data_IF_064226151623
#
_entry.id   IF_064226151623
#
_cell.length_a   1.000
_cell.length_b   1.000
_cell.length_c   1.000
_cell.angle_alpha   90.00
_cell.angle_beta   90.00
_cell.angle_gamma   90.00
#
_symmetry.space_group_name_H-M   'P 1'
#
loop_
_entity.id
_entity.type
_entity.pdbx_description
1 polymer ?
#
# COMPACT_ATOMS: atom_id res chain seq x y z
N UNK A 1 19.96 -11.70 -2.26
CA UNK A 1 19.96 -11.56 -3.93
C UNK A 1 19.26 -10.84 -4.62
N UNK A 2 17.99 -12.37 -4.78
CA UNK A 2 16.63 -11.78 -5.75
C UNK A 2 16.30 -10.77 -5.55
N UNK A 3 15.99 -10.30 -4.14
CA UNK A 3 15.43 -8.34 -3.93
C UNK A 3 16.30 -7.88 -4.96
N UNK A 4 17.40 -8.34 -4.17
CA UNK A 4 18.65 -6.75 -4.69
C UNK A 4 18.62 -6.76 -5.77
N UNK A 5 18.78 -7.93 -6.56
CA UNK A 5 18.60 -8.00 -8.52
C UNK A 5 17.36 -7.20 -9.17
N UNK A 6 15.87 -7.06 -8.17
CA UNK A 6 14.88 -7.22 -8.35
C UNK A 6 14.85 -5.56 -8.52
N UNK A 7 15.18 -4.60 -7.07
CA UNK A 7 15.28 -3.44 -6.62
C UNK A 7 16.59 -2.69 -7.51
N UNK A 8 17.14 -3.39 -7.71
CA UNK A 8 18.85 -2.74 -9.03
C UNK A 8 17.83 -2.34 -10.40
N UNK A 9 17.21 -3.30 -11.03
CA UNK A 9 16.26 -3.31 -12.04
C UNK A 9 15.26 -2.03 -12.11
N UNK A 10 14.58 -2.18 -10.65
CA UNK A 10 13.02 -0.84 -10.98
C UNK A 10 13.84 0.02 -10.41
N UNK A 11 15.16 0.42 -9.98
CA UNK A 11 15.91 1.93 -9.58
C UNK A 11 16.49 2.14 -10.88
N UNK A 12 16.98 1.02 -11.97
CA UNK A 12 17.43 1.50 -13.44
C UNK A 12 16.03 2.11 -14.17
N UNK A 13 15.01 1.30 -13.91
CA UNK A 13 13.89 1.49 -14.88
C UNK A 13 13.16 2.38 -14.45
N UNK A 14 12.80 2.82 -12.97
CA UNK A 14 11.29 3.68 -12.74
C UNK A 14 12.36 4.90 -12.09
N UNK A 15 13.34 4.79 -11.38
CA UNK A 15 14.36 5.83 -11.17
C UNK A 15 15.22 6.81 -11.93
N UNK A 16 16.02 5.72 -12.68
CA UNK A 16 16.93 6.60 -13.75
C UNK A 16 16.61 6.53 -15.16
N UNK A 17 16.07 5.81 -15.12
CA UNK A 17 14.92 5.72 -16.61
C UNK A 17 16.49 5.27 -17.87
N UNK A 18 16.98 4.23 -17.46
CA UNK A 18 17.97 3.68 -18.35
C UNK A 18 18.11 2.16 -17.79
N UNK A 19 17.85 1.30 -18.13
CA UNK A 19 17.80 0.00 -17.69
C UNK A 19 18.33 -1.03 -18.79
N UNK A 20 18.48 -2.07 -17.93
CA UNK A 20 19.36 -3.39 -18.50
C UNK A 20 17.72 -4.30 -19.01
N UNK A 21 17.57 -4.54 -20.30
CA UNK A 21 16.61 -4.77 -21.12
C UNK A 21 16.66 -6.48 -21.24
N UNK A 22 17.41 -7.09 -20.75
CA UNK A 22 17.44 -8.13 -20.51
C UNK A 22 18.68 -9.17 -19.39
N UNK A 23 17.80 -8.80 -18.23
CA UNK A 23 18.94 -9.49 -16.60
C UNK A 23 18.68 -10.56 -16.52
N UNK A 24 18.82 -11.67 -17.39
CA UNK A 24 18.86 -12.81 -17.07
C UNK A 24 20.22 -13.72 -16.18
N UNK A 25 20.30 -15.03 -16.47
CA UNK A 25 21.08 -15.50 -15.19
C UNK A 25 22.95 -15.31 -16.11
N UNK A 26 22.42 -15.81 -17.21
CA UNK A 26 24.20 -15.13 -18.02
C UNK A 26 24.30 -13.93 -17.96
N UNK A 27 23.99 -13.01 -17.78
CA UNK A 27 24.51 -11.48 -17.54
C UNK A 27 24.63 -10.96 -16.11
N UNK A 28 23.95 -11.36 -15.01
CA UNK A 28 23.82 -11.64 -13.67
C UNK A 28 24.64 -12.68 -13.24
N UNK A 29 25.82 -12.46 -12.16
CA UNK A 29 26.50 -13.26 -11.45
C UNK A 29 26.29 -12.18 -9.42
N UNK A 30 26.30 -13.02 -8.89
CA UNK A 30 26.50 -13.13 -7.41
C UNK A 30 28.01 -13.42 -6.84
N UNK A 31 29.02 -12.03 -6.36
CA UNK A 31 29.79 -12.17 -5.85
C UNK A 31 30.14 -12.94 -4.76
N UNK A 32 30.97 -13.42 -4.49
CA UNK A 32 31.42 -13.92 -2.69
C UNK A 32 31.37 -12.43 -1.81
N UNK A 33 31.25 -11.25 -1.88
CA UNK A 33 30.82 -10.43 -1.12
C UNK A 33 29.53 -9.85 -0.85
N UNK A 34 28.45 -10.60 -1.77
CA UNK A 34 27.17 -10.32 -1.86
C UNK A 34 26.74 -9.20 -2.32
N UNK A 35 27.42 -9.12 -3.72
CA UNK A 35 27.49 -8.24 -4.74
C UNK A 35 26.82 -8.79 -5.79
N UNK A 36 26.31 -7.65 -6.73
CA UNK A 36 25.65 -8.62 -8.28
C UNK A 36 26.26 -7.73 -9.21
N UNK A 37 26.92 -8.32 -10.21
CA UNK A 37 27.70 -7.76 -11.12
C UNK A 37 27.01 -8.19 -12.43
N UNK A 38 26.84 -7.50 -13.04
CA UNK A 38 26.33 -7.24 -14.57
C UNK A 38 27.23 -7.38 -15.72
N UNK A 39 27.47 -8.54 -16.38
CA UNK A 39 28.71 -8.34 -17.54
C UNK A 39 28.13 -8.24 -18.66
N UNK A 40 27.11 -8.19 -19.61
CA UNK A 40 26.41 -7.62 -20.75
C UNK A 40 25.84 -6.28 -20.11
N UNK A 41 26.21 -5.61 -21.68
CA UNK A 41 25.23 -3.84 -21.60
C UNK A 41 24.90 -3.87 -23.16
N UNK A 42 24.96 -4.95 -23.79
CA UNK A 42 24.45 -5.14 -25.21
C UNK A 42 22.74 -4.78 -25.28
N UNK A 43 22.33 -4.56 -24.46
CA UNK A 43 20.69 -4.52 -24.43
C UNK A 43 20.47 -3.25 -23.41
N UNK A 44 20.79 -2.10 -23.26
CA UNK A 44 20.22 -1.36 -22.65
C UNK A 44 18.84 -0.57 -23.37
N UNK A 45 18.11 0.06 -22.13
CA UNK A 45 17.27 1.11 -22.99
C UNK A 45 16.72 2.04 -22.32
N UNK A 46 16.56 3.02 -22.73
CA UNK A 46 16.05 4.61 -22.44
C UNK A 46 14.39 4.58 -22.10
N UNK A 47 13.97 5.12 -20.76
CA UNK A 47 12.46 5.61 -20.92
C UNK A 47 12.43 6.77 -20.07
N UNK A 48 11.93 7.54 -21.49
CA UNK A 48 11.36 9.24 -20.48
C UNK A 48 10.43 8.83 -19.41
N UNK A 49 10.61 10.18 -18.66
CA UNK A 49 9.68 10.30 -17.47
C UNK A 49 8.48 9.87 -17.39
N UNK A 50 7.99 10.19 -18.64
CA UNK A 50 5.73 10.34 -18.39
C UNK A 50 5.10 9.19 -18.94
N UNK A 51 6.87 8.32 -19.83
CA UNK A 51 6.31 6.80 -19.88
C UNK A 51 6.92 6.34 -18.49
N UNK A 52 7.54 6.23 -17.66
CA UNK A 52 8.06 5.88 -16.20
C UNK A 52 6.64 5.65 -14.95
N UNK A 53 6.25 7.07 -15.63
CA UNK A 53 5.35 7.36 -14.28
C UNK A 53 4.22 7.06 -15.07
N UNK A 54 3.93 6.95 -16.51
CA UNK A 54 2.61 6.09 -16.53
C UNK A 54 2.63 4.43 -16.32
N UNK A 55 3.76 3.94 -16.30
CA UNK A 55 4.21 2.85 -16.07
C UNK A 55 3.84 2.57 -14.64
N UNK A 56 4.11 3.67 -13.72
CA UNK A 56 3.47 3.56 -12.05
C UNK A 56 2.25 3.42 -12.14
N UNK A 57 1.36 4.46 -12.88
CA UNK A 57 0.27 5.01 -12.93
C UNK A 57 -0.64 3.66 -13.21
N UNK A 58 -0.39 2.52 -14.60
CA UNK A 58 -0.78 1.32 -14.65
C UNK A 58 -0.95 0.49 -13.96
N UNK A 59 0.35 0.20 -12.98
CA UNK A 59 0.33 -0.79 -12.10
C UNK A 59 -0.81 -0.06 -10.38
N UNK A 60 -0.51 0.93 -10.90
CA UNK A 60 -1.50 1.32 -9.37
C UNK A 60 -2.97 0.96 -9.82
N UNK A 61 -3.35 1.34 -10.93
CA UNK A 61 -4.59 1.02 -11.57
C UNK A 61 -4.98 -0.63 -11.63
N UNK A 62 -4.19 -1.51 -11.81
CA UNK A 62 -4.02 -2.77 -11.83
C UNK A 62 -4.37 -3.26 -10.60
N UNK A 63 -3.56 -3.19 -9.64
CA UNK A 63 -3.40 -3.24 -8.29
C UNK A 63 -4.88 -3.18 -7.97
N UNK A 64 -5.43 -1.96 -7.59
CA UNK A 64 -6.59 -1.38 -7.61
C UNK A 64 -7.68 -1.96 -8.37
N UNK A 65 -7.50 -2.69 -9.17
CA UNK A 65 -8.67 -3.59 -10.32
C UNK A 65 -9.55 -2.46 -10.85
N UNK A 66 -8.98 -0.84 -11.35
CA UNK A 66 -9.63 0.21 -11.96
C UNK A 66 -9.41 -0.23 -13.21
N UNK A 67 -10.17 -0.95 -13.67
CA UNK A 67 -10.02 -1.37 -14.95
C UNK A 67 -10.50 0.13 -16.33
N UNK A 68 -11.14 1.26 -15.71
CA UNK A 68 -11.45 1.98 -16.78
C UNK A 68 -9.96 3.22 -16.41
N UNK A 69 -9.58 3.06 -15.11
CA UNK A 69 -8.46 3.92 -14.70
C UNK A 69 -7.09 3.35 -16.10
N UNK A 70 -7.16 2.19 -15.78
CA UNK A 70 -6.35 1.16 -16.45
C UNK A 70 -6.46 1.31 -18.31
N UNK A 71 -7.55 1.24 -18.93
CA UNK A 71 -8.38 2.05 -20.28
C UNK A 71 -7.69 3.13 -20.26
N UNK A 72 -8.00 4.19 -19.72
CA UNK A 72 -7.56 5.29 -19.70
C UNK A 72 -5.88 5.34 -19.69
N UNK A 73 -5.08 4.92 -19.09
CA UNK A 73 -3.80 5.02 -18.86
C UNK A 73 -3.39 4.24 -20.33
N UNK A 74 -3.82 3.56 -20.73
CA UNK A 74 -3.39 2.84 -21.94
C UNK A 74 -3.32 3.55 -23.73
N UNK A 75 -5.01 4.39 -23.38
CA UNK A 75 -4.97 5.86 -24.32
C UNK A 75 -4.09 6.75 -23.98
N UNK A 76 -4.13 7.05 -22.90
CA UNK A 76 -3.23 8.55 -22.83
C UNK A 76 -1.26 8.09 -23.35
N UNK A 77 -1.49 6.85 -22.90
CA UNK A 77 0.24 6.63 -23.26
C UNK A 77 0.28 6.21 -24.78
N UNK A 78 -0.88 6.23 -25.54
CA UNK A 78 -1.10 6.22 -26.76
C UNK A 78 -0.90 4.66 -27.49
N UNK A 79 -1.09 3.65 -26.41
CA UNK A 79 -1.70 2.48 -26.54
C UNK A 79 -2.73 2.11 -27.49
N UNK A 80 -4.11 2.26 -27.38
CA UNK A 80 -5.34 2.34 -27.97
C UNK A 80 -4.99 3.35 -29.08
N UNK A 81 -5.55 3.21 -30.65
CA UNK A 81 -5.99 3.96 -31.43
C UNK A 81 -6.75 4.96 -30.83
N UNK A 82 -6.70 6.18 -31.26
CA UNK A 82 -7.59 7.16 -31.38
C UNK A 82 -9.26 6.88 -31.17
N UNK A 83 -10.17 7.21 -30.93
CA UNK A 83 -11.79 6.96 -31.30
C UNK A 83 -11.90 5.83 -30.98
N UNK A 84 -10.88 4.69 -30.43
CA UNK A 84 -11.71 3.48 -29.36
C UNK A 84 -12.05 3.56 -28.32
N UNK A 85 -13.42 2.60 -28.31
CA UNK A 85 -14.60 3.04 -27.11
C UNK A 85 -13.91 2.45 -26.03
N UNK A 86 -13.24 3.12 -25.09
CA UNK A 86 -12.31 3.35 -23.57
C UNK A 86 -13.13 2.48 -23.20
N UNK A 87 -14.47 2.29 -22.53
CA UNK A 87 -15.76 1.64 -21.79
C UNK A 87 -15.62 0.31 -22.21
N UNK A 88 -15.32 -0.15 -23.54
CA UNK A 88 -15.41 -1.29 -24.25
C UNK A 88 -14.38 -2.00 -23.44
N UNK A 89 -13.44 -1.33 -23.22
CA UNK A 89 -11.77 -1.26 -22.78
C UNK A 89 -11.81 -2.06 -22.09
N UNK A 90 -12.84 -0.76 -21.18
CA UNK A 90 -12.65 -1.12 -19.66
C UNK A 90 -13.88 -2.36 -19.33
N UNK A 91 -14.44 -2.81 -20.27
CA UNK A 91 -14.97 -3.86 -19.51
C UNK A 91 -14.32 -5.24 -19.88
N UNK A 92 -13.59 -5.48 -21.00
CA UNK A 92 -12.68 -6.37 -21.95
C UNK A 92 -11.49 -6.94 -20.35
N UNK A 93 -11.07 -5.47 -19.45
CA UNK A 93 -10.63 -5.62 -18.73
C UNK A 93 -10.68 -6.18 -17.55
N UNK A 94 -12.26 -5.78 -17.09
CA UNK A 94 -12.89 -5.79 -15.87
C UNK A 94 -13.02 -7.34 -16.02
N UNK A 95 -13.32 -7.95 -17.12
CA UNK A 95 -13.53 -9.53 -17.63
C UNK A 95 -12.26 -9.84 -16.87
N UNK A 96 -11.10 -9.67 -17.94
CA UNK A 96 -9.96 -10.37 -17.79
C UNK A 96 -9.71 -10.25 -16.22
N UNK A 97 -9.92 -9.16 -15.28
CA UNK A 97 -9.56 -9.16 -13.57
C UNK A 97 -10.08 -10.32 -13.07
N UNK A 98 -11.37 -10.68 -13.33
CA UNK A 98 -12.35 -11.62 -12.78
C UNK A 98 -11.92 -13.15 -12.94
N UNK A 99 -11.58 -13.54 -14.29
CA UNK A 99 -10.75 -14.48 -14.06
C UNK A 99 -9.27 -14.74 -13.73
N UNK A 100 -8.84 -13.82 -13.21
CA UNK A 100 -7.47 -13.90 -12.19
C UNK A 100 -7.71 -15.03 -11.13
N UNK A 101 -9.13 -14.38 -10.68
CA UNK A 101 -8.83 -15.41 -9.30
C UNK A 101 -8.42 -17.33 -9.64
N UNK A 102 -8.33 -17.88 -11.00
CA UNK A 102 -8.41 -19.35 -11.19
C UNK A 102 -6.74 -19.50 -11.73
N UNK A 103 -6.05 -18.29 -11.92
CA UNK A 103 -4.74 -18.35 -12.63
C UNK A 103 -3.06 -17.34 -12.09
N UNK A 104 -2.09 -18.21 -12.46
CA UNK A 104 -1.11 -17.40 -11.92
C UNK A 104 -0.79 -15.89 -11.48
N UNK A 105 -0.60 -15.15 -10.45
CA UNK A 105 -0.39 -14.12 -10.58
C UNK A 105 1.06 -13.22 -11.08
N UNK A 106 1.79 -14.65 -11.46
CA UNK A 106 3.27 -13.84 -12.37
C UNK A 106 3.19 -13.01 -13.25
N UNK A 107 3.96 -12.45 -13.74
CA UNK A 107 4.20 -11.46 -14.53
C UNK A 107 3.71 -11.90 -16.17
N UNK A 108 4.25 -13.22 -16.53
CA UNK A 108 3.59 -14.18 -17.52
C UNK A 108 2.12 -14.38 -17.75
N UNK A 109 1.67 -14.75 -16.48
CA UNK A 109 -0.30 -15.08 -16.14
C UNK A 109 -0.48 -13.27 -16.67
N UNK A 110 0.10 -12.22 -15.73
CA UNK A 110 -0.69 -11.38 -16.35
C UNK A 110 -0.53 -10.70 -17.69
N UNK A 111 0.78 -10.75 -18.09
CA UNK A 111 0.80 -10.64 -19.75
C UNK A 111 -0.15 -10.89 -20.70
N UNK A 112 -0.30 -12.64 -20.47
CA UNK A 112 -1.29 -13.16 -21.63
C UNK A 112 -2.49 -12.98 -21.15
N UNK A 113 -3.47 -12.25 -20.18
CA UNK A 113 -4.30 -11.96 -19.38
C UNK A 113 -4.88 -10.73 -20.52
N UNK A 114 -3.62 -10.22 -20.76
CA UNK A 114 -3.35 -8.22 -21.35
C UNK A 114 -3.87 -8.43 -22.86
N UNK A 115 -2.84 -9.73 -23.15
CA UNK A 115 -2.32 -10.22 -24.67
C UNK A 115 -4.02 -10.01 -25.44
N UNK A 116 -5.02 -10.90 -24.79
CA UNK A 116 -6.48 -10.90 -25.54
C UNK A 116 -7.13 -9.68 -26.19
N UNK A 117 -6.99 -8.92 -24.63
CA UNK A 117 -7.62 -7.41 -24.73
C UNK A 117 -6.73 -6.64 -26.21
N UNK A 118 -5.79 -6.50 -25.49
CA UNK A 118 -4.57 -6.06 -26.60
C UNK A 118 -4.59 -6.33 -28.26
N UNK A 119 -4.99 -7.86 -28.05
CA UNK A 119 -5.35 -7.65 -29.66
C UNK A 119 -6.71 -7.51 -29.96
N UNK A 120 -7.64 -7.72 -29.70
CA UNK A 120 -9.43 -7.11 -29.93
C UNK A 120 -9.22 -5.76 -29.94
N UNK A 121 -8.39 -4.83 -29.42
CA UNK A 121 -8.79 -3.11 -29.49
C UNK A 121 -7.45 -3.05 -29.90
N UNK A 122 -6.39 -3.92 -30.99
CA UNK A 122 -5.53 -3.52 -31.86
C UNK A 122 -4.80 -2.25 -31.19
N UNK A 123 -4.11 -2.80 -29.94
CA UNK A 123 -3.41 -2.24 -29.40
C UNK A 123 -1.90 -2.26 -29.68
N UNK A 124 -1.43 -0.92 -29.83
CA UNK A 124 0.28 -0.50 -30.33
C UNK A 124 0.80 -0.34 -29.29
N UNK A 125 1.95 -1.18 -29.29
CA UNK A 125 3.10 -1.36 -28.01
C UNK A 125 4.48 -0.31 -28.20
N UNK A 126 4.76 0.57 -28.27
CA UNK A 126 5.96 1.38 -27.98
C UNK A 126 6.81 0.54 -28.40
N UNK A 127 8.36 0.83 -28.88
CA UNK A 127 9.23 0.22 -28.45
C UNK A 127 9.96 0.03 -27.09
N UNK A 128 10.01 0.89 -26.35
CA UNK A 128 10.55 1.23 -24.89
C UNK A 128 9.72 0.01 -24.17
N UNK A 129 8.46 0.20 -24.15
CA UNK A 129 7.95 -0.46 -23.16
C UNK A 129 7.70 -2.11 -23.87
N UNK A 130 8.24 -2.40 -24.40
CA UNK A 130 8.68 -3.69 -25.45
C UNK A 130 9.52 -4.27 -24.55
N UNK A 131 10.59 -3.26 -24.79
CA UNK A 131 12.57 -3.41 -23.53
C UNK A 131 11.72 -4.30 -22.42
N UNK A 132 11.16 -2.99 -21.72
CA UNK A 132 10.17 -2.80 -20.42
C UNK A 132 9.96 -4.25 -20.19
N UNK A 133 8.73 -4.95 -20.60
CA UNK A 133 7.99 -6.19 -21.04
C UNK A 133 9.21 -7.56 -20.72
N UNK A 134 9.88 -7.59 -21.66
CA UNK A 134 11.07 -8.25 -21.83
C UNK A 134 12.24 -7.85 -20.38
N UNK A 135 12.49 -7.31 -19.86
CA UNK A 135 13.68 -7.05 -18.65
C UNK A 135 12.33 -7.34 -17.24
N UNK A 136 10.86 -7.54 -17.36
CA UNK A 136 10.80 -7.96 -16.03
C UNK A 136 10.63 -9.34 -16.29
N UNK A 137 9.85 -9.70 -17.68
CA UNK A 137 9.80 -11.37 -17.82
C UNK A 137 11.28 -12.19 -17.50
N UNK A 138 12.49 -11.05 -17.81
CA UNK A 138 13.36 -12.09 -17.93
C UNK A 138 14.20 -11.99 -16.56
N UNK A 139 13.58 -10.77 -15.67
CA UNK A 139 13.91 -10.87 -14.11
C UNK A 139 13.20 -12.22 -13.44
N UNK A 140 12.16 -11.93 -14.02
CA UNK A 140 11.13 -13.03 -13.45
C UNK A 140 11.23 -14.41 -13.09
N UNK A 141 11.62 -14.65 -14.64
CA UNK A 141 12.58 -16.46 -15.32
C UNK A 141 13.67 -15.98 -14.03
N UNK A 142 14.31 -15.17 -14.14
CA UNK A 142 15.98 -15.34 -13.40
C UNK A 142 15.15 -15.80 -11.95
N UNK A 143 14.57 -15.28 -11.62
CA UNK A 143 14.23 -15.39 -9.70
C UNK A 143 13.36 -16.76 -9.69
N UNK A 144 12.39 -17.24 -10.87
CA UNK A 144 11.56 -18.20 -10.56
C UNK A 144 12.91 -19.15 -10.62
N UNK A 145 13.74 -19.30 -11.40
CA UNK A 145 14.70 -20.60 -11.11
C UNK A 145 15.46 -20.85 -10.24
N UNK A 146 15.45 -19.63 -9.09
CA UNK A 146 15.90 -19.92 -7.85
C UNK A 146 14.61 -19.92 -6.62
N UNK A 147 13.79 -19.26 -7.00
CA UNK A 147 12.38 -19.43 -6.11
C UNK A 147 11.15 -19.83 -6.78
N UNK A 148 10.76 -20.49 -6.76
CA UNK A 148 9.60 -21.26 -7.89
C UNK A 148 8.74 -20.22 -7.68
N UNK A 149 8.12 -19.93 -5.98
CA UNK A 149 7.20 -19.27 -6.00
C UNK A 149 7.16 -17.30 -6.50
N UNK A 150 8.02 -17.51 -6.76
CA UNK A 150 8.36 -15.73 -6.89
C UNK A 150 7.80 -15.39 -7.80
N UNK A 151 6.95 -14.10 -7.32
CA UNK A 151 6.29 -12.91 -8.05
C UNK A 151 6.45 -11.70 -8.21
N UNK A 152 6.94 -11.11 -9.33
CA UNK A 152 7.76 -9.80 -9.66
C UNK A 152 6.87 -8.47 -9.44
N UNK A 153 5.36 -9.20 -9.78
CA UNK A 153 4.52 -7.68 -9.23
C UNK A 153 4.35 -7.89 -7.69
N UNK A 154 4.36 -8.69 -6.94
CA UNK A 154 3.76 -8.34 -5.25
C UNK A 154 5.49 -8.05 -5.60
N UNK A 155 6.61 -8.22 -5.23
CA UNK A 155 7.64 -8.17 -4.81
C UNK A 155 7.98 -6.54 -5.22
N UNK A 156 7.48 -6.07 -6.37
CA UNK A 156 7.64 -4.63 -6.93
C UNK A 156 7.04 -4.01 -6.25
N UNK A 157 5.92 -4.03 -5.17
CA UNK A 157 5.27 -3.41 -4.47
C UNK A 157 5.52 -2.10 -3.39
N UNK A 158 6.74 -2.72 -2.71
CA UNK A 158 7.25 -1.69 -1.52
C UNK A 158 8.27 -0.93 -2.60
N UNK A 159 8.84 -1.03 -3.99
CA UNK A 159 9.75 -0.27 -4.45
C UNK A 159 8.82 1.13 -4.58
N UNK A 160 7.66 0.38 -5.46
CA UNK A 160 6.72 1.47 -6.44
C UNK A 160 5.61 2.22 -4.97
N UNK A 161 5.72 1.53 -3.72
CA UNK A 161 5.65 2.88 -2.68
C UNK A 161 6.89 3.55 -2.20
N UNK A 162 8.03 2.89 -2.37
CA UNK A 162 8.88 3.97 -2.11
C UNK A 162 8.97 5.32 -3.02
N UNK A 163 9.02 4.99 -4.48
CA UNK A 163 9.07 5.58 -5.39
C UNK A 163 7.72 6.59 -5.18
N UNK A 164 6.46 6.37 -4.61
CA UNK A 164 5.50 7.24 -5.11
C UNK A 164 5.75 8.30 -3.36
N UNK A 165 6.03 7.72 -2.27
CA UNK A 165 6.52 8.40 -1.29
C UNK A 165 7.44 9.33 -1.53
N UNK A 166 8.61 9.03 -2.67
CA UNK A 166 9.47 10.23 -2.82
C UNK A 166 9.48 11.06 -3.66
N UNK A 167 8.70 10.92 -4.15
CA UNK A 167 8.31 11.98 -5.89
C UNK A 167 7.45 12.86 -5.01
N UNK A 168 7.84 14.20 -5.17
CA UNK A 168 7.11 15.27 -4.69
C UNK A 168 5.91 16.21 -5.79
N UNK A 169 6.48 15.90 -7.19
CA UNK A 169 5.56 16.02 -8.42
C UNK A 169 4.20 15.45 -8.15
N UNK A 170 2.94 16.56 -8.83
CA UNK A 170 1.82 16.52 -8.43
C UNK A 170 0.96 15.55 -9.27
N UNK A 171 1.91 14.70 -10.02
CA UNK A 171 1.03 13.59 -10.77
C UNK A 171 1.18 12.74 -9.94
N UNK A 172 2.29 11.90 -9.21
CA UNK A 172 3.05 10.92 -8.03
C UNK A 172 2.36 11.12 -7.07
N UNK A 173 1.70 12.67 -6.34
CA UNK A 173 0.91 12.71 -4.88
C UNK A 173 -0.65 12.02 -5.83
N UNK A 174 -1.04 12.54 -6.84
CA UNK A 174 -2.44 11.95 -7.26
C UNK A 174 -2.26 10.64 -7.55
N UNK A 175 -1.32 9.88 -8.15
CA UNK A 175 -1.20 8.55 -8.40
C UNK A 175 -1.53 7.44 -6.71
N UNK A 176 -0.55 8.06 -5.45
CA UNK A 176 -0.86 7.75 -4.43
C UNK A 176 -2.13 8.05 -3.85
N UNK A 177 -2.60 8.70 -3.89
CA UNK A 177 -3.90 9.17 -3.42
C UNK A 177 -5.06 7.78 -3.60
N UNK A 178 -4.86 7.68 -5.55
CA UNK A 178 -5.64 6.91 -5.93
C UNK A 178 -5.79 5.41 -5.79
N UNK A 179 -4.19 5.27 -5.07
CA UNK A 179 -3.73 4.49 -4.46
C UNK A 179 -4.74 3.91 -3.19
N UNK A 180 -4.94 4.96 -2.13
CA UNK A 180 -5.09 4.60 -0.81
C UNK A 180 -7.19 4.94 -0.83
N UNK A 181 -7.75 5.92 -1.58
CA UNK A 181 -8.66 6.49 -1.79
C UNK A 181 -9.58 5.67 -2.98
N UNK A 182 -10.55 5.67 -2.68
CA UNK A 182 -11.39 5.19 -4.22
C UNK A 182 -12.36 6.20 -4.50
N UNK A 183 -13.24 5.95 -5.71
CA UNK A 183 -13.57 7.63 -6.46
C UNK A 183 -14.92 7.55 -5.64
N UNK A 184 -15.28 6.67 -4.81
CA UNK A 184 -16.59 7.06 -4.15
C UNK A 184 -16.12 8.00 -2.80
N UNK A 185 -14.74 8.14 -2.62
CA UNK A 185 -13.57 8.88 -1.10
C UNK A 185 -14.02 7.79 -0.02
N UNK A 186 -13.98 6.29 -0.66
CA UNK A 186 -13.89 5.36 0.70
C UNK A 186 -12.58 5.12 1.09
N UNK A 187 -11.60 4.59 2.34
CA UNK A 187 -10.81 4.29 2.06
C UNK A 187 -9.91 2.98 1.73
N UNK A 188 -9.28 2.96 1.18
CA UNK A 188 -8.41 1.33 0.77
C UNK A 188 -7.86 0.74 1.84
N UNK A 189 -8.61 0.64 3.29
CA UNK A 189 -7.97 -0.07 4.37
C UNK A 189 -6.60 -0.88 4.29
N UNK A 190 -6.80 -2.00 3.42
CA UNK A 190 -5.55 -2.99 3.60
C UNK A 190 -4.61 -2.28 2.45
N UNK A 191 -4.94 -1.37 1.63
CA UNK A 191 -3.42 -0.65 0.74
C UNK A 191 -2.80 0.38 2.14
N UNK A 192 -3.47 1.08 2.57
CA UNK A 192 -2.97 1.72 4.02
C UNK A 192 -2.40 0.99 4.87
N UNK A 193 -2.81 -0.34 5.61
CA UNK A 193 -2.30 -0.67 6.65
C UNK A 193 -0.92 -1.79 5.29
N UNK A 194 -0.93 -1.82 4.66
CA UNK A 194 0.37 -2.05 3.90
C UNK A 194 1.36 -1.50 3.66
N UNK A 195 1.19 -0.24 3.38
CA UNK A 195 2.49 0.85 3.30
C UNK A 195 2.72 1.23 4.88
N UNK A 196 1.73 1.10 5.87
CA UNK A 196 2.42 1.61 6.95
C UNK A 196 3.27 0.71 7.63
N UNK A 197 2.88 -1.09 7.27
CA UNK A 197 3.29 -1.59 7.63
C UNK A 197 5.05 -1.55 6.85
N UNK A 198 4.88 -1.51 5.93
CA UNK A 198 6.04 -1.33 4.74
C UNK A 198 6.93 -0.33 5.31
N UNK A 199 6.47 0.58 5.90
CA UNK A 199 7.46 1.94 6.85
C UNK A 199 7.80 1.21 7.76
N UNK A 200 6.97 0.80 8.68
CA UNK A 200 7.48 0.08 10.27
C UNK A 200 8.29 -1.00 10.28
N UNK A 201 8.35 -2.15 8.81
CA UNK A 201 8.89 -3.33 9.25
C UNK A 201 10.63 -2.80 9.03
N UNK A 202 10.70 -1.64 8.25
CA UNK A 202 11.99 -1.28 8.02
C UNK A 202 13.07 0.20 9.81
N UNK A 203 11.58 -0.11 10.25
CA UNK A 203 12.55 0.51 11.68
C UNK A 203 12.78 -0.55 12.93
N UNK A 204 12.35 -1.69 12.31
CA UNK A 204 12.84 -3.06 13.45
C UNK A 204 14.15 -2.88 13.04
N UNK A 205 14.34 -3.57 12.02
CA UNK A 205 15.57 -4.49 11.01
C UNK A 205 16.54 -2.80 11.45
N UNK A 206 16.84 -1.45 11.63
CA UNK A 206 17.70 -0.54 11.99
C UNK A 206 18.00 -0.53 13.24
N UNK A 207 16.90 -1.05 14.44
CA UNK A 207 17.09 -0.82 15.82
C UNK A 207 17.85 -2.19 16.26
N UNK A 208 17.95 -3.33 15.29
CA UNK A 208 18.84 -4.16 15.69
C UNK A 208 20.77 -4.49 15.76
N UNK A 209 20.73 -3.12 14.86
CA UNK A 209 21.77 -2.84 14.53
C UNK A 209 22.93 -1.52 15.64
N UNK A 210 22.24 -0.87 15.83
CA UNK A 210 23.28 -0.04 17.12
C UNK A 210 23.53 -0.59 18.48
N UNK A 211 24.16 -2.04 18.05
CA UNK A 211 24.70 -2.84 18.93
C UNK A 211 25.82 -4.02 19.00
N UNK A 212 26.89 -3.70 18.05
CA UNK A 212 27.85 -4.30 18.13
C UNK A 212 29.44 -3.72 17.42
N UNK A 213 30.24 -3.60 18.27
CA UNK A 213 31.28 -3.07 18.32
C UNK A 213 32.29 -3.26 16.55
N UNK A 214 33.16 -2.27 16.13
CA UNK A 214 33.76 -2.26 15.33
C UNK A 214 34.79 -3.82 14.95
N UNK A 215 34.04 -4.24 14.02
CA UNK A 215 35.30 -4.33 12.62
C UNK A 215 34.29 -4.35 11.46
N UNK A 216 34.92 -4.53 10.38
CA UNK A 216 34.71 -4.64 9.00
C UNK A 216 33.82 -5.19 8.78
N UNK A 217 32.81 -5.48 8.46
CA UNK A 217 32.16 -6.63 7.45
C UNK A 217 30.53 -5.60 7.59
N UNK A 218 30.85 -5.20 6.09
CA UNK A 218 29.93 -4.58 5.07
C UNK A 218 28.32 -5.31 5.11
N UNK A 219 27.55 -5.65 6.45
CA UNK A 219 26.20 -6.44 6.42
C UNK A 219 25.58 -5.32 6.89
N UNK A 220 25.76 -4.38 6.65
CA UNK A 220 24.09 -3.74 6.81
C UNK A 220 23.24 -3.80 5.75
N UNK A 221 22.01 -3.60 6.61
CA UNK A 221 20.60 -3.65 5.55
C UNK A 221 21.29 -2.94 4.37
N UNK A 222 20.45 -3.21 3.55
CA UNK A 222 20.54 -2.48 2.04
C UNK A 222 19.92 -1.42 2.28
N UNK A 223 20.97 -0.10 1.94
CA UNK A 223 20.07 1.13 2.08
C UNK A 223 18.92 1.25 1.25
N UNK A 224 18.84 0.63 0.07
CA UNK A 224 17.52 0.75 -0.91
C UNK A 224 16.27 0.13 -0.45
N UNK A 225 16.42 -0.02 1.39
CA UNK A 225 14.67 -0.39 1.59
C UNK A 225 14.95 0.28 2.53
N UNK A 226 15.17 1.60 2.91
CA UNK A 226 15.14 2.63 3.61
C UNK A 226 14.27 3.53 3.03
N UNK A 227 12.83 4.11 3.65
CA UNK A 227 12.51 5.21 3.17
C UNK A 227 12.81 6.60 4.00
N UNK A 228 12.61 7.63 2.57
CA UNK A 228 13.51 9.30 3.48
C UNK A 228 11.69 9.27 4.08
N UNK A 229 12.28 9.29 5.37
CA UNK A 229 11.44 9.92 6.23
C UNK A 229 10.46 11.58 5.96
N UNK A 230 11.11 12.11 5.33
CA UNK A 230 11.12 13.49 5.47
C UNK A 230 10.23 13.26 3.79
N UNK A 231 10.15 12.50 3.03
CA UNK A 231 9.57 12.16 2.00
C UNK A 231 8.01 11.41 2.04
N UNK A 232 8.27 10.50 3.51
CA UNK A 232 6.99 10.05 3.74
C UNK A 232 6.00 10.92 4.68
N UNK A 233 6.63 11.92 5.64
CA UNK A 233 5.89 12.92 5.98
C UNK A 233 5.19 14.06 5.31
N UNK A 234 6.09 14.01 4.25
CA UNK A 234 5.23 15.43 2.74
C UNK A 234 4.16 14.60 2.17
N UNK A 235 4.30 13.60 1.80
CA UNK A 235 3.30 12.41 1.13
C UNK A 235 2.19 12.72 2.47
N UNK A 236 2.71 12.68 3.47
CA UNK A 236 0.93 12.34 4.75
C UNK A 236 0.41 13.62 4.69
N UNK A 237 1.18 14.85 5.27
CA UNK A 237 1.24 16.23 4.72
C UNK A 237 0.13 16.49 3.87
N UNK A 238 0.60 16.08 2.86
CA UNK A 238 -0.32 16.40 1.26
C UNK A 238 -1.39 15.36 0.98
N UNK A 239 -1.90 14.53 1.34
CA UNK A 239 -3.02 13.33 1.90
C UNK A 239 -4.03 14.49 2.68
N UNK A 240 -3.45 14.85 4.29
CA UNK A 240 -4.13 15.78 5.01
C UNK A 240 -4.47 16.88 4.33
N UNK A 241 -3.95 17.61 3.78
CA UNK A 241 -4.27 19.02 2.69
C UNK A 241 -5.63 18.27 2.01
N UNK A 242 -5.37 17.17 1.04
CA UNK A 242 -6.13 16.85 0.21
C UNK A 242 -7.62 16.63 1.04
N UNK A 243 -7.90 15.85 2.22
CA UNK A 243 -9.22 15.65 2.71
C UNK A 243 -9.73 16.76 3.41
N UNK A 244 -8.78 17.37 4.09
CA UNK A 244 -8.83 18.65 4.83
C UNK A 244 -9.54 19.52 3.65
N UNK A 245 -9.61 19.51 2.40
CA UNK A 245 -9.47 20.46 1.41
C UNK A 245 -11.46 20.21 1.40
N UNK A 246 -11.70 21.04 -0.26
CA UNK A 246 -13.50 21.42 -0.33
C UNK A 246 -13.31 19.83 -1.62
N UNK A 247 -11.92 19.40 -1.93
CA UNK A 247 -12.30 17.98 -3.28
C UNK A 247 -12.53 16.42 -1.74
N UNK A 248 -11.90 16.71 -1.13
CA UNK A 248 -12.21 15.42 0.07
C UNK A 248 -13.19 15.55 0.69
N UNK A 249 -14.50 16.02 0.41
CA UNK A 249 -15.57 16.16 1.63
C UNK A 249 -16.15 14.77 1.65
N UNK A 250 -15.85 13.83 0.35
CA UNK A 250 -16.72 12.48 0.39
C UNK A 250 -15.63 11.86 1.36
N UNK A 251 -14.38 11.85 1.72
CA UNK A 251 -13.43 11.15 1.96
C UNK A 251 -13.67 11.27 3.47
N UNK A 252 -14.25 12.81 4.08
CA UNK A 252 -14.54 13.48 5.62
C UNK A 252 -15.59 12.36 5.74
N UNK A 253 -16.35 12.68 4.96
CA UNK A 253 -17.24 11.50 5.49
C UNK A 253 -17.79 10.04 5.81
N UNK A 254 -16.66 9.28 4.83
CA UNK A 254 -16.52 8.30 5.01
C UNK A 254 -15.79 7.95 5.91
N UNK A 255 -14.54 8.76 5.95
CA UNK A 255 -13.70 8.76 7.64
C UNK A 255 -14.47 9.27 8.78
N UNK A 256 -15.64 10.05 8.79
CA UNK A 256 -16.31 9.75 10.03
C UNK A 256 -17.15 8.88 10.39
N UNK A 257 -17.66 8.03 9.18
CA UNK A 257 -18.36 6.56 9.48
C UNK A 257 -17.86 5.35 9.81
N UNK A 258 -16.35 5.88 9.13
CA UNK A 258 -15.65 4.38 9.44
C UNK A 258 -15.26 4.65 10.92
N UNK A 259 -14.75 5.97 11.22
CA UNK A 259 -14.34 6.17 12.66
C UNK A 259 -15.18 5.78 14.06
N UNK A 260 -16.69 5.99 13.85
CA UNK A 260 -17.91 5.55 14.16
C UNK A 260 -18.27 4.00 14.38
N UNK A 261 -18.00 3.79 13.52
CA UNK A 261 -18.14 2.02 12.78
C UNK A 261 -16.95 1.35 14.04
N UNK A 262 -15.93 2.05 13.73
CA UNK A 262 -14.89 1.43 14.92
C UNK A 262 -14.93 1.56 16.56
N UNK A 263 -15.65 2.81 16.64
CA UNK A 263 -15.65 3.39 18.04
C UNK A 263 -17.51 2.18 18.51
N UNK A 264 -18.06 1.88 17.99
CA UNK A 264 -19.28 0.63 18.11
C UNK A 264 -18.67 -0.52 18.34
N UNK A 265 -17.73 -0.90 17.62
CA UNK A 265 -17.11 -2.60 17.93
C UNK A 265 -16.41 -2.22 18.96
N UNK A 266 -15.42 -1.07 19.80
CA UNK A 266 -14.71 -0.94 20.51
C UNK A 266 -15.34 -0.99 21.91
N UNK A 267 -16.83 -0.15 22.10
CA UNK A 267 -17.92 -0.17 22.92
C UNK A 267 -18.38 -1.86 23.48
N UNK A 268 -18.84 -2.24 22.05
CA UNK A 268 -19.35 -3.60 22.69
C UNK A 268 -18.50 -4.92 22.76
N UNK A 269 -17.27 -4.29 22.63
CA UNK A 269 -15.94 -5.56 23.01
C UNK A 269 -15.52 -5.12 24.06
N UNK A 270 -15.70 -4.00 24.92
CA UNK A 270 -15.38 -3.66 26.40
C UNK A 270 -16.41 -3.84 26.97
N UNK A 271 -16.73 -5.34 27.31
CA UNK A 271 -17.56 -5.99 28.31
C UNK A 271 -16.12 -6.71 29.16
N UNK A 272 -16.27 -5.61 30.55
CA UNK A 272 -14.84 -6.00 31.47
C UNK A 272 -14.49 -7.33 31.97
N UNK A 273 -14.26 -8.65 31.13
CA UNK A 273 -13.46 -9.24 31.90
C UNK A 273 -11.98 -9.56 31.41
N UNK A 274 -11.54 -8.01 30.48
CA UNK A 274 -10.18 -7.92 29.56
C UNK A 274 -9.12 -7.25 30.56
N UNK A 275 -9.69 -6.36 30.89
CA UNK A 275 -9.39 -5.73 32.10
C UNK A 275 -8.45 -6.01 33.34
N UNK A 276 -8.91 -7.01 33.77
CA UNK A 276 -8.95 -7.50 35.49
C UNK A 276 -8.58 -8.83 35.32
N UNK A 277 -8.97 -9.90 34.46
CA UNK A 277 -8.25 -10.98 34.31
C UNK A 277 -7.06 -11.44 33.46
N UNK A 278 -5.93 -11.94 34.32
CA UNK A 278 -5.40 -12.38 33.22
C UNK A 278 -5.39 -13.40 32.00
N UNK A 279 -5.07 -12.75 30.68
CA UNK A 279 -4.62 -13.60 29.55
C UNK A 279 -5.89 -14.44 29.36
N UNK A 280 -7.47 -13.85 29.20
CA UNK A 280 -8.45 -15.09 28.41
C UNK A 280 -8.05 -15.05 26.72
N UNK A 281 -7.95 -16.56 26.09
CA UNK A 281 -7.87 -16.75 24.95
C UNK A 281 -8.91 -15.86 24.39
N UNK A 282 -8.78 -15.45 23.00
CA UNK A 282 -9.61 -14.84 21.88
C UNK A 282 -10.32 -15.66 21.39
N UNK A 283 -11.23 -16.18 22.09
CA UNK A 283 -12.08 -17.13 21.70
C UNK A 283 -13.96 -17.28 21.92
N UNK A 284 -14.36 -16.04 21.59
CA UNK A 284 -15.70 -16.08 21.20
C UNK A 284 -16.06 -14.86 20.35
N UNK A 285 -15.01 -14.26 19.54
CA UNK A 285 -15.93 -13.37 18.53
C UNK A 285 -16.29 -13.63 17.22
N UNK A 286 -17.30 -12.59 16.81
CA UNK A 286 -17.58 -12.25 15.55
C UNK A 286 -16.21 -12.18 14.65
N UNK A 287 -16.00 -13.61 13.66
CA UNK A 287 -14.61 -12.98 12.89
C UNK A 287 -14.57 -11.61 12.19
N UNK A 288 -15.72 -11.23 11.85
CA UNK A 288 -15.76 -9.96 11.09
C UNK A 288 -14.70 -8.52 12.47
N UNK A 289 -15.64 -8.83 13.70
CA UNK A 289 -15.28 -7.64 14.55
C UNK A 289 -13.83 -7.90 14.74
N UNK A 290 -13.28 -8.69 15.01
CA UNK A 290 -11.67 -9.51 15.85
C UNK A 290 -10.94 -8.88 14.68
N UNK A 291 -11.26 -9.01 13.09
CA UNK A 291 -10.57 -8.67 12.06
C UNK A 291 -10.18 -7.22 12.12
N UNK A 292 -11.14 -6.42 12.19
CA UNK A 292 -11.89 -4.98 12.45
C UNK A 292 -10.78 -4.48 13.50
N UNK A 293 -10.55 -5.41 15.03
CA UNK A 293 -9.98 -4.59 15.99
C UNK A 293 -8.08 -4.98 16.20
N UNK A 294 -8.21 -6.01 15.40
CA UNK A 294 -6.37 -6.19 14.96
C UNK A 294 -5.89 -5.46 14.21
N UNK A 295 -6.83 -5.18 13.42
CA UNK A 295 -6.38 -4.03 12.25
C UNK A 295 -5.79 -3.14 12.88
N UNK A 296 -6.98 -2.25 13.41
CA UNK A 296 -6.82 -0.94 14.37
C UNK A 296 -5.74 -1.18 15.40
N UNK A 297 -5.54 -2.65 16.08
CA UNK A 297 -4.24 -2.33 17.04
C UNK A 297 -3.22 -2.30 15.78
N UNK A 298 -3.17 -2.80 14.78
CA UNK A 298 -2.22 -3.07 14.15
C UNK A 298 -1.64 -1.63 13.65
N UNK A 299 -2.72 -0.90 13.21
CA UNK A 299 -2.37 0.10 12.04
C UNK A 299 -1.89 0.92 13.21
N UNK A 300 -1.85 0.90 14.50
CA UNK A 300 -1.69 2.11 15.47
C UNK A 300 -0.43 1.67 16.05
N UNK A 301 0.04 0.56 16.34
CA UNK A 301 1.24 0.10 16.23
C UNK A 301 2.13 0.49 15.22
N UNK A 302 2.37 0.06 13.84
CA UNK A 302 2.98 0.56 12.94
C UNK A 302 3.18 1.94 13.01
N UNK A 303 1.79 2.79 13.20
CA UNK A 303 2.29 4.23 13.00
C UNK A 303 2.97 4.94 14.24
N UNK A 304 2.95 4.42 15.77
CA UNK A 304 3.43 4.68 16.36
C UNK A 304 4.98 4.17 16.38
N UNK A 305 5.32 2.90 15.57
CA UNK A 305 7.30 2.76 14.70
C UNK A 305 7.32 3.58 13.65
N UNK A 306 6.60 4.19 13.16
CA UNK A 306 7.25 4.99 12.07
C UNK A 306 6.78 6.25 12.25
N UNK A 307 6.04 6.97 13.63
CA UNK A 307 6.35 8.56 14.51
C UNK A 307 8.10 8.15 14.96
N UNK A 308 8.63 7.23 15.68
CA UNK A 308 9.43 6.95 16.61
C UNK A 308 10.28 7.11 15.64
N UNK A 309 10.76 7.13 14.21
CA UNK A 309 11.56 7.09 13.46
C UNK A 309 12.00 8.11 13.39
N UNK A 310 11.62 9.60 12.92
CA UNK A 310 11.27 10.95 12.99
C UNK A 310 10.78 11.82 13.82
N UNK A 311 10.35 11.80 15.13
CA UNK A 311 9.62 12.31 16.27
C UNK A 311 9.16 13.96 16.13
N UNK A 312 10.49 14.59 15.89
CA UNK A 312 10.68 16.11 15.52
C UNK A 312 9.88 16.63 14.51
N UNK A 313 9.62 15.72 13.15
CA UNK A 313 9.62 16.00 11.83
C UNK A 313 8.12 15.76 12.06
N UNK A 314 7.77 14.18 12.24
CA UNK A 314 5.80 14.13 12.98
C UNK A 314 5.54 15.13 13.70
N UNK A 315 5.53 15.51 14.68
CA UNK A 315 5.06 16.33 15.87
C UNK A 315 5.17 17.57 15.11
N UNK A 316 6.34 18.49 14.41
CA UNK A 316 6.21 19.43 13.83
C UNK A 316 4.60 19.49 12.47
N UNK A 317 4.43 18.66 11.72
CA UNK A 317 3.77 18.19 10.32
C UNK A 317 2.53 17.92 11.43
N UNK A 318 2.14 17.25 12.54
CA UNK A 318 0.98 17.13 12.78
C UNK A 318 0.22 18.28 13.55
N UNK A 319 1.48 19.51 14.29
CA UNK A 319 0.80 20.65 15.14
C UNK A 319 0.51 21.87 13.59
N UNK A 320 1.51 21.72 12.65
CA UNK A 320 0.82 22.58 11.45
C UNK A 320 -0.26 21.97 10.87
N UNK A 321 -1.11 21.25 10.96
CA UNK A 321 -2.05 20.28 10.35
C UNK A 321 -2.90 20.63 11.33
N UNK A 322 -2.96 20.55 12.88
CA UNK A 322 -3.75 20.58 13.56
C UNK A 322 -4.35 22.34 13.72
N UNK A 323 -3.47 22.80 12.97
CA UNK A 323 -3.55 24.76 13.37
C UNK A 323 -4.32 25.04 12.67
N UNK A 324 -4.47 24.30 10.67
CA UNK A 324 -5.26 24.92 10.16
C UNK A 324 -7.06 24.75 10.39
N UNK A 325 -7.67 25.78 10.41
CA UNK A 325 -9.45 26.20 10.90
C UNK A 325 -9.90 25.10 10.32
N UNK A 326 -9.61 24.08 8.60
CA UNK A 326 -10.22 22.74 8.52
C UNK A 326 -9.97 22.09 9.45
N UNK A 327 -8.82 21.70 9.74
CA UNK A 327 -8.29 20.60 10.96
C UNK A 327 -9.43 20.83 11.92
N UNK A 328 -9.59 22.12 12.70
CA UNK A 328 -10.29 21.53 13.51
C UNK A 328 -11.61 21.74 13.96
N UNK A 329 -12.21 21.99 12.63
CA UNK A 329 -13.37 21.67 12.56
C UNK A 329 -13.43 20.34 11.91
N UNK A 330 -12.99 19.94 11.03
CA UNK A 330 -13.40 18.05 11.23
C UNK A 330 -13.11 17.17 12.32
N UNK A 331 -12.16 17.69 12.90
CA UNK A 331 -12.23 17.06 14.33
C UNK A 331 -13.20 17.60 15.33
N UNK A 332 -13.91 19.17 15.44
CA UNK A 332 -15.12 18.88 15.94
C UNK A 332 -16.29 18.22 15.52
N UNK A 333 -16.25 18.62 13.73
CA UNK A 333 -17.31 17.15 13.59
C UNK A 333 -17.43 15.85 13.67
N UNK A 334 -16.15 15.28 13.85
CA UNK A 334 -16.12 13.74 14.37
C UNK A 334 -15.99 13.87 16.04
N UNK A 335 -16.03 14.91 16.61
CA UNK A 335 -16.13 15.14 18.24
C UNK A 335 -17.87 14.70 17.99
N UNK A 336 -18.80 15.49 17.56
CA UNK A 336 -20.20 15.89 17.25
C UNK A 336 -20.70 14.69 16.66
N UNK A 337 -20.38 14.16 15.84
CA UNK A 337 -20.47 12.58 15.19
C UNK A 337 -20.55 11.39 16.13
N UNK A 338 -19.31 10.81 17.06
CA UNK A 338 -19.49 10.45 18.48
C UNK A 338 -19.79 10.56 19.48
N UNK A 339 -20.14 11.84 19.78
CA UNK A 339 -21.37 12.09 20.67
C UNK A 339 -22.48 12.17 20.75
N UNK A 340 -23.03 12.08 19.78
CA UNK A 340 -24.28 12.28 19.17
C UNK A 340 -24.92 10.83 18.92
N UNK A 341 -23.86 10.05 18.74
CA UNK A 341 -23.91 8.30 18.13
C UNK A 341 -24.10 7.90 19.40
N UNK A 342 -23.01 8.00 20.50
CA UNK A 342 -22.82 7.43 21.99
C UNK A 342 -24.19 8.02 22.68
N UNK A 343 -24.39 9.10 22.47
CA UNK A 343 -26.24 9.73 23.13
C UNK A 343 -27.18 8.76 23.07
N UNK A 344 -27.16 8.05 21.90
CA UNK A 344 -28.48 6.82 21.53
C UNK A 344 -27.73 5.71 22.33
N UNK A 345 -26.50 5.28 21.69
CA UNK A 345 -26.33 3.98 22.22
C UNK A 345 -25.93 3.75 23.52
N UNK A 346 -25.25 4.78 24.25
CA UNK A 346 -25.14 4.44 25.91
C UNK A 346 -26.33 3.96 26.70
N UNK A 347 -27.23 4.34 26.31
CA UNK A 347 -28.60 3.96 27.16
C UNK A 347 -28.84 2.17 26.77
N UNK A 348 -28.61 1.81 25.63
CA UNK A 348 -28.29 0.20 25.43
C UNK A 348 -27.19 -0.55 25.86
N UNK A 349 -26.04 -0.06 25.46
CA UNK A 349 -24.98 -0.56 25.81
C UNK A 349 -24.81 -0.49 27.83
N UNK A 350 -25.55 0.38 27.69
CA UNK A 350 -25.88 0.48 29.68
C UNK A 350 -26.30 -0.52 30.35
N UNK A 351 -27.52 -1.03 29.42
CA UNK A 351 -28.63 -1.94 29.48
C UNK A 351 -27.86 -3.27 29.25
N UNK A 352 -27.17 -3.65 28.35
CA UNK A 352 -26.49 -4.60 27.80
C UNK A 352 -25.44 -4.97 28.89
N UNK A 353 -24.76 -3.74 29.59
CA UNK A 353 -23.51 -3.75 30.19
C UNK A 353 -24.41 -4.31 31.38
N UNK A 354 -25.22 -3.49 32.10
CA UNK A 354 -25.68 -4.17 33.80
C UNK A 354 -26.25 -5.25 33.46
N UNK A 355 -27.03 -5.94 32.34
CA UNK A 355 -27.32 -7.57 32.11
C UNK A 355 -26.52 -8.23 32.19
N UNK A 356 -25.50 -7.72 31.65
CA UNK A 356 -24.21 -9.08 31.90
C UNK A 356 -23.24 -8.66 33.21
N UNK A 357 -23.47 -7.33 33.86
CA UNK A 357 -22.79 -7.74 35.25
C UNK A 357 -23.78 -8.35 36.06
N UNK A 358 -25.24 -7.82 36.24
CA UNK A 358 -25.96 -8.80 36.90
C UNK A 358 -26.30 -10.64 36.91
N UNK A 359 -26.19 -11.08 35.56
CA UNK A 359 -25.69 -12.10 35.34
C UNK A 359 -24.04 -12.98 35.68
N UNK A 360 -23.14 -11.68 35.47
CA UNK A 360 -22.03 -12.12 36.21
C UNK A 360 -21.84 -12.27 37.57
N UNK A 361 -22.46 -11.11 38.62
CA UNK A 361 -23.62 -11.68 40.14
C UNK A 361 -23.83 -12.81 39.99
N UNK A 362 -24.94 -13.04 39.63
CA UNK A 362 -25.65 -14.00 40.25
C UNK A 362 -25.29 -15.48 39.49
N UNK A 363 -24.12 -15.32 39.02
CA UNK A 363 -22.98 -16.66 38.54
C UNK A 363 -21.80 -16.67 40.10
N UNK A 364 -21.48 -15.66 40.37
CA UNK A 364 -20.72 -15.38 42.07
C UNK A 364 -21.35 -16.10 43.14
N UNK A 365 -22.70 -15.38 43.10
CA UNK A 365 -23.50 -15.95 44.58
C UNK A 365 -24.04 -17.61 44.42
N UNK A 366 -23.67 -18.63 43.06
CA UNK A 366 -23.62 -19.93 43.14
C UNK A 366 -22.73 -20.45 43.60
N UNK A 367 -21.53 -19.99 43.90
CA UNK A 367 -20.35 -20.53 45.07
C UNK A 367 -20.29 -20.33 46.40
#
# INVERSE_FOLDING_TARGET
MIDEGLYCSLRQLLEEGFFHADPHPGNLVATEGGSLAYFDFGMMGDIPRHYRVGLIQMLVHYVNRDSLGLANDFHSLGFVPEGTDLLAVADALRFSFGDVRRQSNDFQGVMNHLYDVMYEFSFSLPPDYALVIRALGSLEGTAKALDPEFKVIESAYPFVIGRLLADPSPDMRKILRELLICDDGSIRWNRLERLIAAISEQSSESSSASGADSSENANGSPEWRSFDMHSVIAATEDLFDFILSRKGWRVRVFLVQDIVNASDVFLQEATFPYVYAKVGKIGDLNPERSKMIRRLVNTVQSFRQAINLAPDAWSAMLIRTLLKPESQKFVLDVFLALANHSSYKIPETFWLFMSRFLNYLDKQDIL
#
